data_IF_514852682077
#
_entry.id   IF_514852682077
#
_cell.length_a   1.000
_cell.length_b   1.000
_cell.length_c   1.000
_cell.angle_alpha   90.00
_cell.angle_beta   90.00
_cell.angle_gamma   90.00
#
_symmetry.space_group_name_H-M   'P 1'
#
loop_
_entity.id
_entity.type
_entity.pdbx_description
1 polymer ?
#
# COMPACT_ATOMS: atom_id res chain seq x y z
N UNK A 1 39.91 -21.68 -13.41
CA UNK A 1 39.28 -20.38 -13.81
C UNK A 1 39.62 -18.91 -12.97
N UNK A 2 39.98 -18.01 -13.09
CA UNK A 2 40.06 -16.33 -12.25
C UNK A 2 38.30 -16.31 -12.43
N UNK A 3 38.36 -16.15 -10.79
CA UNK A 3 36.75 -15.66 -10.31
C UNK A 3 36.94 -13.93 -10.77
N UNK A 4 36.28 -13.12 -11.33
CA UNK A 4 36.19 -12.00 -11.43
C UNK A 4 35.63 -11.22 -9.98
N UNK A 5 36.84 -10.60 -9.50
CA UNK A 5 36.41 -9.94 -8.00
C UNK A 5 35.76 -8.60 -8.32
N UNK A 6 35.60 -8.04 -9.48
CA UNK A 6 34.69 -6.33 -9.41
C UNK A 6 33.78 -6.97 -9.72
N UNK A 7 32.38 -8.02 -9.80
CA UNK A 7 31.70 -7.71 -10.47
C UNK A 7 30.39 -8.56 -9.22
N UNK A 8 29.53 -8.23 -8.92
CA UNK A 8 28.55 -9.06 -8.14
C UNK A 8 28.37 -10.51 -8.95
N UNK A 9 28.75 -11.44 -8.45
CA UNK A 9 28.46 -12.57 -9.03
C UNK A 9 28.17 -13.97 -8.17
N UNK A 10 27.67 -15.14 -8.28
CA UNK A 10 26.98 -15.79 -7.63
C UNK A 10 27.70 -17.15 -7.96
N UNK A 11 28.00 -17.96 -7.83
CA UNK A 11 28.54 -19.58 -7.45
C UNK A 11 27.25 -20.69 -7.03
N UNK A 12 26.07 -19.93 -7.20
CA UNK A 12 24.83 -20.71 -6.92
C UNK A 12 24.01 -20.95 -8.03
N UNK A 13 22.99 -21.69 -8.03
CA UNK A 13 22.26 -22.14 -8.84
C UNK A 13 20.99 -20.93 -9.34
N UNK A 14 21.00 -20.53 -10.65
CA UNK A 14 20.27 -19.03 -10.93
C UNK A 14 20.61 -17.90 -10.08
N UNK A 15 22.11 -18.08 -10.14
CA UNK A 15 22.71 -16.59 -9.97
C UNK A 15 22.04 -14.95 -10.37
N UNK A 16 21.71 -15.26 -11.41
CA UNK A 16 20.69 -14.36 -12.01
C UNK A 16 19.46 -13.84 -11.72
N UNK A 17 18.92 -14.40 -10.27
CA UNK A 17 17.53 -14.34 -9.84
C UNK A 17 17.41 -12.96 -8.73
N UNK A 18 18.73 -12.57 -8.08
CA UNK A 18 19.22 -11.21 -7.14
C UNK A 18 19.11 -10.74 -7.91
N UNK A 19 19.85 -10.44 -8.89
CA UNK A 19 20.02 -9.39 -9.93
C UNK A 19 18.51 -8.54 -10.37
N UNK A 20 17.64 -9.54 -10.88
CA UNK A 20 16.08 -8.67 -10.86
C UNK A 20 15.39 -8.90 -9.45
N UNK A 21 15.39 -9.84 -9.09
CA UNK A 21 14.51 -10.05 -7.49
C UNK A 21 15.05 -8.90 -6.45
N UNK A 22 15.89 -8.11 -5.97
CA UNK A 22 16.42 -7.56 -5.15
C UNK A 22 16.42 -6.01 -5.79
N UNK A 23 15.58 -5.51 -6.83
CA UNK A 23 15.67 -4.23 -7.75
C UNK A 23 14.21 -4.47 -7.84
N UNK A 24 13.58 -5.45 -8.01
CA UNK A 24 11.87 -5.65 -8.15
C UNK A 24 11.28 -5.55 -6.48
N UNK A 25 12.00 -6.31 -5.69
CA UNK A 25 11.23 -6.12 -4.09
C UNK A 25 11.67 -4.71 -3.52
N UNK A 26 12.89 -4.31 -3.60
CA UNK A 26 13.41 -3.14 -2.67
C UNK A 26 12.83 -2.06 -3.56
N UNK A 27 12.75 -1.66 -4.76
CA UNK A 27 12.51 -0.49 -5.17
C UNK A 27 11.33 -0.48 -6.55
N UNK A 28 10.69 -1.68 -7.02
CA UNK A 28 9.29 -1.38 -8.23
C UNK A 28 8.82 -1.76 -7.19
N UNK A 29 8.48 -3.00 -6.74
CA UNK A 29 7.36 -2.95 -6.07
C UNK A 29 6.87 -2.54 -4.66
N UNK A 30 7.66 -1.72 -4.09
CA UNK A 30 7.09 -0.77 -2.66
C UNK A 30 6.17 0.39 -2.99
N UNK A 31 6.16 1.09 -4.57
CA UNK A 31 5.85 2.12 -4.61
C UNK A 31 4.04 1.47 -4.95
N UNK A 32 3.94 0.57 -5.68
CA UNK A 32 2.66 -0.05 -5.46
C UNK A 32 1.91 -0.66 -4.50
N UNK A 33 2.65 -1.47 -4.08
CA UNK A 33 2.31 -1.83 -2.45
C UNK A 33 1.66 -0.66 -1.61
N UNK A 34 2.65 0.24 -1.32
CA UNK A 34 2.35 1.68 -1.05
C UNK A 34 1.18 2.16 -1.40
N UNK A 35 0.66 2.06 -2.73
CA UNK A 35 -0.20 2.97 -3.26
C UNK A 35 -1.49 2.15 -3.41
N UNK A 36 -1.27 1.06 -3.18
CA UNK A 36 -2.70 -0.15 -2.71
C UNK A 36 -2.91 0.24 -1.23
N UNK A 37 -2.20 0.11 -0.39
CA UNK A 37 -2.21 0.52 1.35
C UNK A 37 -2.63 1.96 1.60
N UNK A 38 -2.33 2.56 0.62
CA UNK A 38 -2.47 4.48 1.13
C UNK A 38 -4.27 4.22 0.45
N UNK A 39 -4.30 3.97 -1.12
CA UNK A 39 -5.68 3.63 -1.06
C UNK A 39 -7.07 3.13 -0.49
N UNK A 40 -6.36 1.90 0.50
CA UNK A 40 -6.97 0.97 1.35
C UNK A 40 -7.09 2.02 2.44
N UNK A 41 -6.44 2.47 3.11
CA UNK A 41 -6.38 3.99 4.19
C UNK A 41 -7.39 4.70 4.15
N UNK A 42 -7.07 5.31 2.94
CA UNK A 42 -8.23 6.50 2.80
C UNK A 42 -9.60 6.14 2.68
N UNK A 43 -9.83 4.88 2.21
CA UNK A 43 -11.19 4.67 1.97
C UNK A 43 -12.37 4.45 3.18
N UNK A 44 -11.20 3.64 4.05
CA UNK A 44 -11.71 3.68 5.52
C UNK A 44 -12.00 4.52 6.74
N UNK A 45 -10.93 5.60 6.42
CA UNK A 45 -11.37 6.89 6.60
C UNK A 45 -12.63 7.63 6.56
N UNK A 46 -12.87 7.49 4.40
CA UNK A 46 -13.72 8.22 4.11
C UNK A 46 -15.01 7.67 4.67
N UNK A 47 -15.04 6.29 5.12
CA UNK A 47 -16.34 5.48 5.48
C UNK A 47 -16.61 6.17 6.79
N UNK A 48 -15.47 6.02 8.13
CA UNK A 48 -15.87 6.98 9.23
C UNK A 48 -16.53 8.06 9.53
N UNK A 49 -15.81 8.70 8.29
CA UNK A 49 -16.35 10.09 8.27
C UNK A 49 -17.70 10.13 7.76
N UNK A 50 -18.41 9.39 6.71
CA UNK A 50 -19.64 9.51 6.36
C UNK A 50 -20.51 9.29 7.51
N UNK A 51 -20.43 7.64 7.77
CA UNK A 51 -20.79 7.22 9.15
C UNK A 51 -21.31 8.14 10.32
N UNK A 52 -20.77 9.00 10.63
CA UNK A 52 -20.86 10.34 11.36
C UNK A 52 -21.33 11.26 11.13
N UNK A 53 -21.00 11.87 10.04
CA UNK A 53 -22.30 13.13 9.25
C UNK A 53 -23.36 12.31 9.22
N UNK A 54 -24.07 11.04 8.71
CA UNK A 54 -25.27 10.48 8.63
C UNK A 54 -25.79 10.14 10.35
N UNK A 55 -25.13 9.77 11.08
CA UNK A 55 -25.81 9.98 13.07
C UNK A 55 -26.25 11.82 12.75
N UNK A 56 -25.24 12.62 12.03
CA UNK A 56 -25.59 13.90 12.64
C UNK A 56 -26.89 14.48 11.82
N UNK A 57 -26.86 14.00 10.97
CA UNK A 57 -28.51 14.16 10.19
C UNK A 57 -29.25 14.01 10.79
N UNK A 58 -29.40 12.27 11.15
CA UNK A 58 -30.66 12.07 11.65
C UNK A 58 -30.94 12.49 12.86
N UNK A 59 -30.16 13.05 13.79
CA UNK A 59 -30.53 13.54 15.31
C UNK A 59 -31.16 14.90 14.96
N UNK A 60 -30.71 15.37 13.84
CA UNK A 60 -31.28 17.25 13.22
C UNK A 60 -32.19 17.08 12.90
N UNK A 61 -32.90 15.27 12.47
CA UNK A 61 -34.49 15.50 11.89
C UNK A 61 -35.53 14.70 12.34
N UNK A 62 -34.50 14.09 13.81
CA UNK A 62 -35.80 13.85 15.23
C UNK A 62 -35.96 15.00 15.84
N UNK A 63 -35.12 16.03 16.41
CA UNK A 63 -35.53 17.34 16.48
C UNK A 63 -36.49 18.43 16.44
N UNK A 64 -36.51 18.53 14.93
CA UNK A 64 -37.66 19.07 14.60
C UNK A 64 -39.04 18.78 14.29
N UNK A 65 -39.55 18.72 15.87
CA UNK A 65 -40.90 18.34 15.65
C UNK A 65 -41.90 19.02 14.86
N UNK A 66 -42.49 18.07 13.99
CA UNK A 66 -43.58 18.12 12.93
C UNK A 66 -44.34 19.27 13.37
N UNK A 67 -44.27 20.69 13.17
CA UNK A 67 -45.14 21.52 13.50
C UNK A 67 -46.26 21.00 13.05
#
# INVERSE_FOLDING_TARGET
MMVDMTQLTGDYAASWLPWIMIPLVFYILPFPVFAILFLWIQKEASEEIKETDNNLAQIGELEVPNS
#
